data_IF_572786570517
#
_entry.id   IF_572786570517
#
_cell.length_a   1.000
_cell.length_b   1.000
_cell.length_c   1.000
_cell.angle_alpha   90.00
_cell.angle_beta   90.00
_cell.angle_gamma   90.00
#
_symmetry.space_group_name_H-M   'P 1'
#
loop_
_entity.id
_entity.type
_entity.pdbx_description
1 polymer ?
#
# COMPACT_ATOMS: atom_id res chain seq x y z
N UNK A 1 -32.14 -10.42 -5.13
CA UNK A 1 -31.22 -11.52 -3.80
C UNK A 1 -32.02 -11.93 -2.98
N UNK A 2 -33.14 -12.81 -2.90
CA UNK A 2 -34.46 -12.98 -2.37
C UNK A 2 -34.24 -14.16 -1.54
N UNK A 3 -33.25 -14.93 -1.26
CA UNK A 3 -32.74 -16.39 -0.99
C UNK A 3 -31.31 -16.42 -0.38
N UNK A 4 -30.58 -15.14 -0.20
CA UNK A 4 -28.81 -14.77 0.27
C UNK A 4 -29.18 -14.46 2.07
N UNK A 5 -28.52 -15.45 2.86
CA UNK A 5 -28.40 -15.11 3.69
C UNK A 5 -26.93 -15.39 4.24
N UNK A 6 -26.42 -14.17 5.26
CA UNK A 6 -25.00 -14.53 5.52
C UNK A 6 -24.81 -14.14 7.16
N UNK A 7 -25.58 -14.39 7.74
CA UNK A 7 -25.85 -14.43 9.35
C UNK A 7 -24.92 -15.75 9.64
N UNK A 8 -24.82 -16.95 8.89
CA UNK A 8 -23.15 -17.92 8.88
C UNK A 8 -22.19 -17.44 8.67
N UNK A 9 -21.40 -16.85 8.20
CA UNK A 9 -20.35 -16.21 7.68
C UNK A 9 -19.70 -15.44 9.19
N UNK A 10 -18.73 -15.87 9.70
CA UNK A 10 -17.89 -15.74 10.86
C UNK A 10 -17.00 -15.14 10.79
N UNK A 11 -16.28 -15.06 9.64
CA UNK A 11 -14.88 -14.39 9.14
C UNK A 11 -14.75 -14.67 7.54
N UNK A 12 -14.13 -13.55 6.89
CA UNK A 12 -14.24 -13.27 5.83
C UNK A 12 -12.97 -11.90 5.55
N UNK A 13 -11.91 -12.91 5.18
CA UNK A 13 -10.67 -12.36 5.37
C UNK A 13 -10.11 -11.84 4.07
N UNK A 14 -9.85 -10.39 3.98
CA UNK A 14 -9.32 -9.98 2.61
C UNK A 14 -7.68 -9.37 2.62
N UNK A 15 -7.16 -10.74 2.19
CA UNK A 15 -5.92 -10.72 1.84
C UNK A 15 -4.87 -9.01 1.40
N UNK A 16 -4.47 -8.29 1.95
CA UNK A 16 -3.78 -7.06 1.08
C UNK A 16 -2.71 -7.04 1.22
N UNK A 17 -2.14 -7.20 -0.18
CA UNK A 17 -0.63 -7.01 -0.46
C UNK A 17 -0.80 -5.25 -0.74
N UNK A 18 -1.31 -4.84 0.35
CA UNK A 18 -0.81 -3.59 0.07
C UNK A 18 -1.93 -2.48 1.82
N UNK A 19 -1.54 -1.17 1.83
CA UNK A 19 -2.68 -0.22 2.97
C UNK A 19 -3.96 -0.85 2.97
N UNK A 20 -4.46 -1.38 4.00
CA UNK A 20 -6.00 -1.89 4.36
C UNK A 20 -6.77 -0.92 3.66
N UNK A 21 -7.55 -1.24 2.82
CA UNK A 21 -8.40 0.17 2.12
C UNK A 21 -9.93 0.04 3.04
N UNK A 22 -9.74 0.95 4.19
CA UNK A 22 -10.65 1.11 5.40
C UNK A 22 -12.01 1.10 4.39
N UNK A 23 -12.34 2.61 3.54
CA UNK A 23 -13.48 2.62 3.13
C UNK A 23 -14.12 1.59 1.86
N UNK A 24 -13.29 0.84 1.49
CA UNK A 24 -13.70 -0.48 0.74
C UNK A 24 -14.32 -1.38 1.68
N UNK A 25 -13.90 -1.84 2.59
CA UNK A 25 -14.18 -2.96 3.67
C UNK A 25 -15.49 -2.20 4.25
N UNK A 26 -15.62 -1.39 4.34
CA UNK A 26 -16.87 -0.11 5.40
C UNK A 26 -17.91 -0.39 4.48
N UNK A 27 -17.73 0.10 3.06
CA UNK A 27 -18.14 -0.03 2.05
C UNK A 27 -19.46 -1.68 1.90
N UNK A 28 -18.18 -2.61 1.85
CA UNK A 28 -18.57 -3.52 1.55
C UNK A 28 -19.64 -3.60 2.74
N UNK A 29 -19.43 -3.92 3.98
CA UNK A 29 -20.23 -4.50 5.00
C UNK A 29 -20.98 -3.75 5.17
N UNK A 30 -21.56 -2.69 4.64
CA UNK A 30 -22.69 -1.67 4.56
C UNK A 30 -23.58 -2.49 3.70
N UNK A 31 -23.53 -2.75 2.29
CA UNK A 31 -24.07 -3.17 1.20
C UNK A 31 -24.64 -4.53 1.68
N UNK A 32 -23.77 -5.05 2.06
CA UNK A 32 -24.77 -6.71 2.96
C UNK A 32 -25.06 -6.74 3.74
N UNK A 33 -24.60 -5.74 5.05
CA UNK A 33 -25.71 -5.55 6.48
C UNK A 33 -26.91 -6.45 6.26
N UNK A 34 -27.93 -5.96 5.17
CA UNK A 34 -29.44 -6.34 5.16
C UNK A 34 -29.54 -7.74 5.03
N UNK A 35 -28.46 -8.25 4.15
CA UNK A 35 -28.17 -9.67 4.00
C UNK A 35 -27.47 -10.47 5.66
N UNK A 36 -27.57 -9.94 6.39
CA UNK A 36 -26.75 -10.72 7.65
C UNK A 36 -25.55 -10.56 7.88
N UNK A 37 -24.75 -10.36 6.71
CA UNK A 37 -23.56 -10.06 7.33
C UNK A 37 -22.41 -9.22 8.41
N UNK A 38 -22.34 -9.77 9.50
CA UNK A 38 -21.52 -8.96 10.36
C UNK A 38 -20.36 -7.78 9.81
N UNK A 39 -20.33 -6.79 9.85
CA UNK A 39 -18.82 -5.77 9.72
C UNK A 39 -17.91 -6.75 10.79
N UNK A 40 -17.89 -7.30 11.86
CA UNK A 40 -16.66 -7.84 12.36
C UNK A 40 -16.38 -9.15 11.88
N UNK A 41 -17.05 -9.68 11.17
CA UNK A 41 -16.84 -10.29 10.21
C UNK A 41 -15.70 -10.29 8.94
N UNK A 42 -15.98 -9.20 8.85
CA UNK A 42 -15.09 -8.76 7.35
C UNK A 42 -13.75 -8.00 8.00
N UNK A 43 -12.43 -8.67 7.84
CA UNK A 43 -10.92 -8.33 8.17
C UNK A 43 -10.19 -8.28 7.20
N UNK A 44 -9.53 -7.63 7.27
CA UNK A 44 -7.96 -7.35 6.25
C UNK A 44 -6.88 -7.56 7.25
N UNK A 45 -5.68 -8.86 6.32
CA UNK A 45 -5.20 -9.87 6.50
C UNK A 45 -4.02 -9.17 5.47
N UNK A 46 -2.30 -9.44 6.03
CA UNK A 46 -1.19 -9.26 4.92
C UNK A 46 -0.74 -10.48 5.04
N UNK A 47 -0.49 -11.02 4.11
CA UNK A 47 0.68 -12.14 3.18
C UNK A 47 1.17 -11.47 1.85
N UNK A 48 2.18 -12.23 1.51
CA UNK A 48 2.48 -11.84 0.06
C UNK A 48 3.28 -13.40 -0.23
N UNK A 49 4.03 -12.95 -1.50
CA UNK A 49 4.39 -14.07 -2.19
C UNK A 49 5.37 -14.87 -1.83
N UNK A 50 5.98 -13.96 -0.46
CA UNK A 50 7.38 -14.75 0.37
C UNK A 50 6.56 -15.61 1.58
N UNK A 51 5.42 -14.94 2.02
CA UNK A 51 4.77 -15.78 3.25
C UNK A 51 3.18 -15.37 2.78
N UNK A 52 2.53 -16.09 2.73
CA UNK A 52 0.72 -16.43 2.53
C UNK A 52 0.21 -15.98 3.75
N UNK A 53 0.94 -15.73 4.65
CA UNK A 53 0.09 -15.90 6.48
C UNK A 53 1.02 -15.37 7.02
N UNK A 54 1.59 -13.36 7.10
CA UNK A 54 2.33 -13.08 8.23
C UNK A 54 1.22 -12.62 9.72
N UNK A 55 0.22 -12.07 9.31
CA UNK A 55 -0.64 -11.71 10.46
C UNK A 55 -2.47 -11.69 9.89
N UNK A 56 -2.47 -11.67 10.72
CA UNK A 56 -4.20 -12.09 11.37
C UNK A 56 -5.28 -11.01 11.70
N UNK A 57 -5.90 -10.49 11.45
CA UNK A 57 -7.16 -10.11 12.16
C UNK A 57 -8.80 -10.98 12.50
N UNK A 58 -8.23 -11.81 13.33
CA UNK A 58 -9.37 -12.37 14.00
C UNK A 58 -10.64 -11.86 14.52
N UNK A 59 -11.88 -12.43 14.21
CA UNK A 59 -12.95 -12.50 14.66
C UNK A 59 -13.40 -12.26 16.16
N UNK A 60 -12.85 -12.96 16.80
CA UNK A 60 -12.34 -12.60 18.25
C UNK A 60 -12.02 -11.69 19.02
N UNK A 61 -11.02 -11.17 18.24
CA UNK A 61 -9.88 -10.25 18.42
C UNK A 61 -10.48 -9.02 18.88
N UNK A 62 -9.76 -7.96 19.51
CA UNK A 62 -10.38 -6.69 19.67
C UNK A 62 -10.57 -6.31 18.16
N UNK A 63 -11.38 -5.01 18.51
CA UNK A 63 -11.96 -4.01 17.22
C UNK A 63 -10.16 -3.59 16.50
N UNK A 64 -10.34 -3.30 14.91
CA UNK A 64 -8.82 -3.20 14.54
C UNK A 64 -8.41 -1.68 14.86
N UNK A 65 -7.52 -1.41 15.08
CA UNK A 65 -6.78 -0.49 15.52
C UNK A 65 -6.43 0.44 14.31
N UNK A 66 -6.77 1.76 14.18
CA UNK A 66 -6.50 2.57 13.34
C UNK A 66 -5.26 3.60 14.08
N UNK A 67 -4.23 3.84 13.57
CA UNK A 67 -3.54 4.75 13.88
C UNK A 67 -3.55 5.89 12.46
N UNK A 68 -3.05 6.90 13.16
CA UNK A 68 -2.60 8.55 12.51
C UNK A 68 -0.78 8.64 12.51
N UNK A 69 -0.74 8.68 10.95
CA UNK A 69 0.69 9.08 10.72
C UNK A 69 0.86 10.68 10.30
N UNK A 70 2.36 11.14 10.70
CA UNK A 70 2.06 12.09 9.89
C UNK A 70 3.54 11.82 8.66
N UNK A 71 2.38 12.36 7.21
CA UNK A 71 3.26 12.05 6.03
C UNK A 71 4.72 12.64 5.55
N UNK A 72 4.55 13.58 7.02
CA UNK A 72 6.17 14.35 6.25
C UNK A 72 7.42 13.68 7.27
N UNK A 73 6.74 12.68 8.02
CA UNK A 73 7.49 11.90 8.67
C UNK A 73 7.77 10.61 7.78
N UNK A 74 7.30 10.18 7.75
CA UNK A 74 7.00 9.05 6.64
C UNK A 74 7.93 9.01 5.63
N UNK A 75 8.16 10.43 4.45
CA UNK A 75 9.04 10.76 3.72
C UNK A 75 10.75 11.02 3.82
N UNK A 76 10.39 10.41 5.16
CA UNK A 76 11.95 10.54 5.52
C UNK A 76 12.16 8.90 6.44
N UNK A 77 11.62 8.12 5.99
CA UNK A 77 11.59 6.76 6.35
C UNK A 77 11.47 6.26 8.46
N UNK A 78 10.18 7.65 8.53
CA UNK A 78 9.92 7.79 9.89
C UNK A 78 8.62 7.91 10.38
N UNK A 79 8.36 6.71 11.48
CA UNK A 79 7.18 6.49 11.92
C UNK A 79 6.37 7.75 12.45
N UNK A 80 5.87 8.64 12.61
CA UNK A 80 5.27 9.57 13.62
C UNK A 80 3.53 9.29 13.66
N UNK A 81 3.03 9.51 15.02
CA UNK A 81 1.96 9.52 15.29
C UNK A 81 1.52 10.69 15.65
N UNK A 82 0.38 11.10 15.10
CA UNK A 82 -0.25 12.58 15.20
C UNK A 82 -2.12 11.96 15.87
N UNK A 83 -2.60 12.95 15.91
CA UNK A 83 -4.03 12.67 16.42
C UNK A 83 -5.13 12.84 15.57
N UNK A 84 -5.98 12.43 15.12
CA UNK A 84 -6.85 12.17 14.41
C UNK A 84 -7.25 13.39 13.66
N UNK A 85 -7.22 14.15 12.43
CA UNK A 85 -7.73 15.40 12.06
C UNK A 85 -6.17 16.23 12.10
N UNK A 86 -5.07 15.77 12.66
CA UNK A 86 -4.20 16.63 12.36
C UNK A 86 -3.59 16.92 10.42
N UNK A 87 -3.05 18.08 10.47
CA UNK A 87 -2.80 18.43 9.10
C UNK A 87 -1.68 17.33 8.93
N UNK A 88 -2.41 16.99 7.50
CA UNK A 88 -1.30 15.94 6.75
C UNK A 88 -1.14 14.33 7.56
N UNK A 89 -2.56 14.37 8.22
CA UNK A 89 -2.61 12.98 8.99
C UNK A 89 -2.49 11.62 8.20
N UNK A 90 -2.21 11.00 7.70
CA UNK A 90 -2.50 9.34 6.96
C UNK A 90 -3.01 8.52 8.04
N UNK A 91 -4.53 7.92 7.51
CA UNK A 91 -5.14 6.96 8.46
C UNK A 91 -4.74 5.99 8.20
N UNK A 92 -3.86 4.76 8.74
CA UNK A 92 -3.50 3.78 8.77
C UNK A 92 -3.92 2.49 9.60
N UNK A 93 -4.44 1.17 9.44
CA UNK A 93 -5.53 0.25 9.97
C UNK A 93 -4.35 -0.57 10.04
N UNK A 94 -4.04 -1.33 11.26
CA UNK A 94 -3.21 -2.19 11.33
C UNK A 94 -3.74 -3.49 10.42
N UNK A 95 -3.03 -4.05 9.99
CA UNK A 95 -2.93 -5.22 9.03
C UNK A 95 -3.44 -6.29 9.97
N UNK A 96 -2.87 -6.71 11.22
CA UNK A 96 -3.30 -7.87 11.75
C UNK A 96 -2.19 -8.33 12.99
N UNK A 97 -2.90 -9.07 13.96
CA UNK A 97 -1.82 -9.78 14.50
C UNK A 97 -0.96 -10.57 14.12
N UNK A 98 0.88 -10.71 14.19
CA UNK A 98 1.13 -11.69 13.93
C UNK A 98 0.88 -13.07 14.36
N UNK A 99 0.95 -14.00 13.13
CA UNK A 99 0.82 -15.43 13.80
C UNK A 99 1.54 -15.87 14.57
N UNK A 100 1.23 -16.77 15.41
CA UNK A 100 1.71 -17.92 16.29
C UNK A 100 2.82 -18.78 15.21
N UNK A 101 3.94 -18.75 15.53
CA UNK A 101 5.24 -19.22 14.74
C UNK A 101 6.23 -18.34 13.85
N UNK A 102 5.42 -17.44 13.30
CA UNK A 102 5.92 -16.15 12.55
C UNK A 102 6.68 -15.43 13.24
N UNK A 103 8.15 -14.98 13.15
CA UNK A 103 8.34 -14.39 13.51
C UNK A 103 8.90 -12.81 12.50
N UNK A 104 8.73 -11.69 12.64
CA UNK A 104 8.55 -10.49 11.94
C UNK A 104 9.54 -9.48 13.17
N UNK A 105 10.33 -8.88 11.80
CA UNK A 105 11.34 -7.86 11.93
C UNK A 105 11.22 -6.43 11.00
N UNK A 106 11.55 -5.45 11.86
CA UNK A 106 11.81 -4.39 10.60
C UNK A 106 12.63 -3.91 10.15
N UNK A 107 13.36 -4.16 9.13
CA UNK A 107 15.18 -3.82 8.55
C UNK A 107 15.34 -2.74 7.67
N UNK A 108 16.12 -2.07 7.90
CA UNK A 108 16.73 -1.35 6.75
C UNK A 108 17.16 -2.22 5.32
N UNK A 109 16.88 -1.83 4.34
CA UNK A 109 16.92 -2.67 2.76
C UNK A 109 18.89 -2.45 2.98
N UNK A 110 19.45 -1.23 2.77
CA UNK A 110 20.39 -1.20 2.60
C UNK A 110 21.72 -1.50 3.35
N UNK A 111 21.46 -1.41 4.87
CA UNK A 111 22.33 -1.72 5.85
C UNK A 111 22.34 -3.39 6.40
N UNK A 112 21.05 -3.74 6.04
CA UNK A 112 20.18 -5.18 6.66
C UNK A 112 20.34 -5.55 8.24
N UNK A 113 20.33 -4.12 8.87
CA UNK A 113 20.40 -3.73 10.46
C UNK A 113 18.97 -3.65 10.24
N UNK A 114 18.51 -4.32 11.95
CA UNK A 114 17.57 -4.33 12.41
C UNK A 114 17.04 -2.55 12.76
N UNK A 115 15.75 -2.01 12.12
CA UNK A 115 15.28 -0.97 13.14
C UNK A 115 14.54 -0.74 14.44
N UNK A 116 14.34 0.39 14.95
CA UNK A 116 13.73 0.37 16.12
C UNK A 116 12.49 1.16 15.85
N UNK A 117 11.33 1.56 17.27
CA UNK A 117 9.94 1.46 16.74
C UNK A 117 9.37 2.55 16.16
N UNK A 118 10.14 3.64 15.78
CA UNK A 118 10.38 5.36 14.98
C UNK A 118 10.72 5.49 13.85
N UNK A 119 10.76 4.00 13.10
CA UNK A 119 11.38 3.63 11.65
C UNK A 119 10.48 3.21 10.94
N UNK A 120 10.54 3.52 9.61
CA UNK A 120 9.47 2.56 8.49
C UNK A 120 11.07 1.62 8.06
N UNK A 121 10.38 0.58 7.79
CA UNK A 121 11.38 0.06 7.01
C UNK A 121 10.89 -1.61 6.13
N UNK A 122 11.52 -2.17 5.75
CA UNK A 122 11.57 -3.40 4.94
C UNK A 122 10.61 -4.48 6.23
N UNK A 123 9.68 -4.97 5.82
CA UNK A 123 9.03 -6.34 6.55
C UNK A 123 9.50 -7.61 6.00
N UNK A 124 10.61 -8.10 7.61
CA UNK A 124 11.60 -9.46 7.35
C UNK A 124 10.39 -10.39 8.21
N UNK A 125 10.05 -11.27 7.55
CA UNK A 125 9.41 -12.31 8.31
C UNK A 125 10.22 -13.95 8.26
N UNK A 126 10.39 -14.89 9.36
CA UNK A 126 10.97 -15.95 9.62
C UNK A 126 9.38 -16.53 10.19
N UNK A 127 9.52 -17.76 9.59
CA UNK A 127 8.80 -18.95 9.66
C UNK A 127 8.70 -20.11 8.98
N UNK A 128 8.55 -20.95 9.70
CA UNK A 128 8.56 -22.18 8.60
C UNK A 128 8.02 -22.57 7.65
N UNK A 129 6.84 -21.32 7.24
CA UNK A 129 5.82 -21.29 6.13
C UNK A 129 5.90 -20.31 4.63
N UNK A 130 7.12 -20.20 4.99
CA UNK A 130 8.21 -19.21 4.42
C UNK A 130 8.40 -19.74 2.69
N UNK A 131 7.78 -19.24 1.89
CA UNK A 131 8.59 -19.32 0.67
C UNK A 131 9.81 -19.70 0.46
N UNK A 132 10.19 -20.71 -0.24
CA UNK A 132 11.81 -21.44 -0.64
C UNK A 132 12.76 -20.47 -1.50
N UNK A 133 11.67 -19.92 -2.32
CA UNK A 133 12.41 -19.39 -4.39
C UNK A 133 11.34 -18.83 -4.72
N UNK A 134 11.53 -18.36 -5.98
CA UNK A 134 10.61 -18.19 -7.08
C UNK A 134 11.33 -18.89 -7.97
N UNK A 135 10.33 -20.31 -8.51
CA UNK A 135 10.44 -20.84 -10.06
C UNK A 135 10.75 -20.02 -11.15
N UNK A 136 11.91 -20.33 -11.44
CA UNK A 136 12.34 -19.88 -12.67
C UNK A 136 12.56 -20.98 -13.81
N UNK A 137 11.90 -20.68 -15.02
CA UNK A 137 12.08 -21.24 -16.09
C UNK A 137 13.64 -21.39 -16.60
N UNK A 138 14.38 -20.17 -16.37
CA UNK A 138 16.30 -19.93 -16.91
C UNK A 138 16.98 -20.25 -16.04
N UNK A 139 16.78 -20.08 -14.78
CA UNK A 139 17.73 -20.65 -13.84
C UNK A 139 18.20 -19.85 -13.03
N UNK A 140 17.65 -18.69 -12.77
CA UNK A 140 17.82 -17.41 -12.49
C UNK A 140 17.59 -17.05 -10.85
N UNK A 141 17.69 -18.88 -10.26
CA UNK A 141 17.54 -18.67 -8.51
C UNK A 141 18.41 -18.42 -7.99
N UNK A 142 19.80 -18.19 -8.57
CA UNK A 142 20.57 -17.89 -7.66
C UNK A 142 20.43 -15.89 -7.37
N UNK A 143 19.72 -15.31 -8.60
CA UNK A 143 19.39 -13.64 -8.30
C UNK A 143 18.03 -13.56 -6.99
N UNK A 144 17.58 -14.50 -6.78
CA UNK A 144 16.55 -14.20 -5.58
C UNK A 144 16.70 -15.32 -4.42
N UNK A 145 18.01 -15.81 -4.24
CA UNK A 145 18.46 -16.54 -2.82
C UNK A 145 18.31 -15.58 -1.75
N UNK A 146 19.05 -13.97 -2.01
CA UNK A 146 18.92 -12.92 -1.15
C UNK A 146 17.68 -13.00 -0.50
N UNK A 147 16.25 -13.24 -1.66
CA UNK A 147 15.42 -12.34 -0.88
C UNK A 147 14.54 -13.75 0.24
N UNK A 148 14.92 -14.95 0.04
CA UNK A 148 14.46 -16.05 1.22
C UNK A 148 15.25 -16.82 1.98
N UNK A 149 16.37 -16.10 2.02
CA UNK A 149 17.64 -16.55 3.26
C UNK A 149 18.62 -15.12 3.54
N UNK A 150 18.18 -14.11 3.96
CA UNK A 150 18.90 -13.00 4.25
C UNK A 150 19.10 -13.30 6.13
N UNK A 151 20.03 -12.86 6.36
CA UNK A 151 20.70 -12.64 7.90
C UNK A 151 21.00 -10.71 8.16
N UNK A 152 20.69 -10.40 9.49
CA UNK A 152 20.69 -9.28 9.82
C UNK A 152 22.42 -9.25 10.18
N UNK A 153 22.62 -7.85 9.72
CA UNK A 153 24.32 -7.59 9.79
C UNK A 153 24.52 -7.71 11.16
N UNK A 154 23.79 -7.09 12.28
CA UNK A 154 23.85 -6.91 13.73
C UNK A 154 22.90 -7.34 14.43
N UNK A 155 22.63 -7.43 15.86
CA UNK A 155 22.12 -8.04 16.61
C UNK A 155 21.59 -9.54 16.22
N UNK A 156 20.52 -10.33 15.98
CA UNK A 156 20.13 -11.41 16.17
C UNK A 156 20.78 -11.93 14.51
N UNK A 157 21.91 -12.37 14.35
CA UNK A 157 22.56 -12.44 13.10
C UNK A 157 22.18 -14.64 13.06
N UNK A 158 22.33 -15.47 13.49
CA UNK A 158 21.76 -16.57 13.39
C UNK A 158 20.38 -16.54 12.69
N UNK A 159 19.19 -16.18 12.92
CA UNK A 159 18.28 -16.37 12.62
C UNK A 159 18.05 -15.77 10.48
N UNK A 160 17.85 -16.74 10.28
CA UNK A 160 17.33 -16.52 8.68
C UNK A 160 15.44 -15.95 8.15
N UNK A 161 16.03 -14.98 7.30
CA UNK A 161 14.63 -14.12 6.93
C UNK A 161 14.55 -14.28 5.83
N UNK A 162 13.43 -13.92 5.63
CA UNK A 162 12.56 -13.22 4.24
C UNK A 162 12.23 -12.20 4.08
N UNK A 163 12.69 -11.35 2.90
CA UNK A 163 12.51 -10.39 2.71
C UNK A 163 11.08 -9.89 1.73
N UNK A 164 9.99 -9.40 2.62
CA UNK A 164 8.72 -9.54 1.81
C UNK A 164 8.81 -8.20 0.91
N UNK A 165 9.71 -7.33 0.50
CA UNK A 165 9.12 -6.56 -0.26
C UNK A 165 8.26 -4.79 0.09
N UNK A 166 7.63 -5.52 1.40
CA UNK A 166 6.94 -4.18 1.84
C UNK A 166 7.11 -3.56 2.92
N UNK A 167 7.20 -1.88 2.92
CA UNK A 167 7.80 -1.32 4.01
C UNK A 167 6.02 -1.08 5.03
N UNK A 168 6.61 -1.40 6.20
CA UNK A 168 5.82 -0.98 7.83
C UNK A 168 6.61 -0.91 8.57
N UNK A 169 5.89 -1.28 9.65
CA UNK A 169 6.36 -1.13 10.95
C UNK A 169 5.42 -1.76 12.14
N UNK A 170 6.35 -1.98 13.21
CA UNK A 170 5.63 -2.98 14.42
C UNK A 170 4.77 -2.06 15.60
N UNK A 171 3.87 -1.96 15.82
CA UNK A 171 3.23 -1.84 17.00
C UNK A 171 2.75 -2.11 18.02
N UNK A 172 2.78 -2.02 19.50
CA UNK A 172 2.05 -2.69 20.15
C UNK A 172 0.58 -1.96 20.45
N UNK A 173 -0.27 -3.15 20.08
CA UNK A 173 -1.62 -2.45 20.43
C UNK A 173 -2.13 -1.92 21.90
N UNK A 174 -2.81 -0.77 21.96
CA UNK A 174 -3.60 -0.54 23.68
C UNK A 174 -4.66 -1.02 23.61
N UNK A 175 -6.12 -1.78 22.39
CA UNK A 175 -6.61 -2.44 23.07
C UNK A 175 -6.29 -4.45 23.24
N UNK A 176 -6.74 -5.30 24.09
CA UNK A 176 -6.22 -6.25 24.43
C UNK A 176 -7.03 -7.25 24.19
N UNK A 177 -6.76 -8.47 24.00
CA UNK A 177 -7.58 -9.43 23.24
C UNK A 177 -8.32 -9.88 24.76
N UNK A 178 -9.24 -10.72 24.20
CA UNK A 178 -10.11 -11.87 25.04
C UNK A 178 -9.60 -12.40 26.85
N UNK A 179 -7.97 -12.62 26.40
CA UNK A 179 -6.91 -12.81 27.59
C UNK A 179 -7.04 -11.67 28.46
N UNK A 180 -6.88 -10.82 28.08
CA UNK A 180 -6.59 -9.33 28.72
C UNK A 180 -4.75 -9.02 28.28
N UNK A 181 -4.60 -9.63 27.45
CA UNK A 181 -3.23 -9.27 27.08
C UNK A 181 -3.18 -8.49 25.43
N UNK A 182 -2.35 -7.58 25.36
CA UNK A 182 -1.55 -6.49 24.15
C UNK A 182 -0.96 -7.19 23.23
N UNK A 183 -1.44 -7.15 22.03
CA UNK A 183 -0.52 -7.67 20.94
C UNK A 183 0.63 -6.77 19.81
N UNK A 184 1.33 -7.54 19.53
CA UNK A 184 2.31 -6.71 18.43
C UNK A 184 1.48 -6.74 16.91
N UNK A 185 1.14 -5.39 16.24
CA UNK A 185 0.92 -5.61 15.21
C UNK A 185 1.08 -4.83 14.28
N UNK A 186 1.36 -5.83 12.66
CA UNK A 186 1.93 -5.04 11.87
C UNK A 186 1.21 -3.56 10.90
N UNK A 187 1.95 -2.97 10.82
CA UNK A 187 0.99 -1.97 10.00
C UNK A 187 1.79 -1.83 8.93
N UNK A 188 1.02 -2.21 7.35
CA UNK A 188 1.95 -2.31 6.26
C UNK A 188 1.40 -0.80 5.85
N UNK A 189 2.39 0.40 4.83
CA UNK A 189 2.17 1.50 4.27
C UNK A 189 2.36 1.26 2.40
N UNK A 190 3.26 0.26 2.24
CA UNK A 190 2.75 -0.04 0.87
C UNK A 190 3.87 -0.64 0.33
N UNK A 191 4.42 -1.20 -0.52
CA UNK A 191 5.73 -1.83 -1.91
C UNK A 191 6.67 -0.97 -1.85
N UNK A 192 7.55 -2.01 -1.48
CA UNK A 192 9.25 -0.99 -1.35
C UNK A 192 9.45 -0.53 -3.18
N UNK A 193 8.73 -1.48 -4.06
CA UNK A 193 9.03 -1.11 -5.63
C UNK A 193 8.29 -0.58 -6.64
N UNK A 194 7.45 -0.02 -5.57
CA UNK A 194 6.23 0.79 -5.77
C UNK A 194 6.87 2.02 -5.56
N UNK A 195 7.54 2.67 -4.53
CA UNK A 195 7.91 3.64 -3.86
C UNK A 195 8.44 4.57 -5.19
N UNK A 196 8.33 6.10 -4.99
CA UNK A 196 8.91 7.21 -5.75
C UNK A 196 10.23 7.69 -4.89
N UNK A 197 11.27 7.98 -5.42
CA UNK A 197 11.58 8.58 -4.54
C UNK A 197 12.26 9.98 -5.63
N UNK A 198 12.19 11.25 -4.75
CA UNK A 198 12.21 12.50 -5.43
C UNK A 198 12.64 13.33 -4.57
N UNK A 199 14.05 13.88 -4.61
CA UNK A 199 14.62 14.50 -4.09
C UNK A 199 15.33 14.20 -2.69
N UNK A 200 15.44 12.85 -2.39
CA UNK A 200 15.82 11.82 -1.01
C UNK A 200 14.30 12.27 -0.35
N UNK A 201 13.32 12.13 -0.76
CA UNK A 201 12.44 11.84 -0.06
C UNK A 201 11.68 10.19 -0.67
N UNK A 202 11.14 9.63 0.41
CA UNK A 202 10.05 8.42 -0.29
C UNK A 202 8.56 8.81 -0.23
N UNK A 203 8.06 8.83 -1.56
CA UNK A 203 6.93 9.11 -2.02
C UNK A 203 5.71 7.95 -2.21
N UNK A 204 4.55 7.16 -1.63
CA UNK A 204 3.99 6.04 -1.91
C UNK A 204 3.10 6.96 -3.07
N UNK A 205 3.05 6.35 -4.28
CA UNK A 205 2.21 7.20 -5.46
C UNK A 205 0.59 6.42 -4.97
N UNK A 206 0.16 5.72 -4.31
CA UNK A 206 -1.12 5.77 -3.37
C UNK A 206 -1.42 7.15 -3.05
N UNK A 207 -1.07 7.97 -2.61
CA UNK A 207 -1.29 9.18 -1.36
C UNK A 207 -1.62 10.17 -2.65
N UNK A 208 -0.45 10.29 -3.30
CA UNK A 208 -0.67 11.16 -4.48
C UNK A 208 -1.71 11.29 -5.43
N UNK A 209 -1.80 10.10 -5.85
CA UNK A 209 -3.05 9.20 -6.93
C UNK A 209 -4.38 9.64 -5.84
N UNK A 210 -4.24 9.34 -4.64
CA UNK A 210 -5.74 9.42 -3.60
C UNK A 210 -6.04 10.63 -4.07
N UNK A 211 -5.37 11.63 -3.94
CA UNK A 211 -5.39 13.28 -3.70
C UNK A 211 -5.95 13.61 -4.94
N UNK A 212 -5.27 13.39 -5.88
CA UNK A 212 -5.56 13.55 -7.65
C UNK A 212 -6.92 13.11 -8.11
N UNK A 213 -7.50 12.31 -7.57
CA UNK A 213 -9.01 11.23 -8.00
C UNK A 213 -9.99 12.09 -6.76
N UNK A 214 -9.67 12.49 -5.26
CA UNK A 214 -10.24 13.28 -4.47
C UNK A 214 -10.65 14.40 -4.71
N UNK A 215 -9.67 15.10 -6.10
CA UNK A 215 -9.67 16.87 -6.66
C UNK A 215 -11.07 17.18 -7.59
N UNK A 216 -11.20 15.94 -8.29
CA UNK A 216 -12.41 16.07 -9.35
C UNK A 216 -13.51 14.73 -9.25
N UNK A 217 -14.71 15.12 -9.75
CA UNK A 217 -15.25 14.25 -10.06
C UNK A 217 -15.39 13.70 -11.25
N UNK A 218 -14.91 13.59 -12.42
CA UNK A 218 -14.64 13.50 -13.67
C UNK A 218 -13.06 12.77 -13.68
N UNK A 219 -12.32 13.12 -12.89
CA UNK A 219 -11.45 12.02 -12.74
C UNK A 219 -12.03 10.20 -11.87
N UNK A 220 -11.53 9.17 -13.30
CA UNK A 220 -12.17 8.11 -12.97
C UNK A 220 -10.72 7.35 -12.49
N UNK A 221 -9.85 7.82 -12.79
CA UNK A 221 -8.39 7.05 -11.96
C UNK A 221 -7.44 7.87 -12.69
N UNK A 222 -6.22 7.27 -11.42
CA UNK A 222 -5.28 8.12 -11.43
C UNK A 222 -3.73 7.29 -11.42
N UNK A 223 -3.00 7.22 -12.05
CA UNK A 223 -1.38 6.63 -12.36
C UNK A 223 -0.34 7.90 -12.37
N UNK A 224 0.72 7.72 -11.14
CA UNK A 224 1.58 8.01 -11.19
C UNK A 224 2.87 7.72 -11.31
N UNK A 225 4.18 7.98 -12.12
CA UNK A 225 5.45 7.83 -11.99
C UNK A 225 6.47 8.57 -12.13
N UNK A 226 7.93 8.26 -12.14
CA UNK A 226 9.14 9.19 -12.69
C UNK A 226 9.48 9.03 -14.21
N UNK A 227 10.02 9.82 -14.45
CA UNK A 227 10.41 10.28 -15.60
C UNK A 227 11.90 11.36 -15.84
N UNK A 228 12.59 11.04 -15.82
CA UNK A 228 13.91 12.13 -15.60
C UNK A 228 14.31 12.90 -14.39
N UNK A 229 13.55 12.29 -13.71
CA UNK A 229 12.79 13.01 -12.32
C UNK A 229 12.32 14.05 -12.12
N UNK A 230 11.41 13.40 -12.66
CA UNK A 230 10.15 14.58 -13.40
C UNK A 230 8.96 13.72 -12.81
N UNK A 231 8.08 14.10 -12.24
CA UNK A 231 6.79 13.03 -11.56
C UNK A 231 5.70 13.47 -12.66
N UNK A 232 5.53 12.91 -13.55
CA UNK A 232 3.84 12.47 -14.29
C UNK A 232 3.24 11.64 -13.79
N UNK A 233 1.80 12.62 -14.18
CA UNK A 233 0.53 11.97 -13.91
C UNK A 233 -0.10 12.01 -14.66
N UNK A 234 -0.90 10.85 -14.58
CA UNK A 234 -2.14 10.04 -15.82
C UNK A 234 -3.03 9.89 -15.43
N UNK A 235 -4.13 10.94 -15.65
CA UNK A 235 -5.47 10.88 -15.23
C UNK A 235 -6.68 10.40 -16.22
N UNK A 236 -7.33 9.70 -16.04
CA UNK A 236 -8.53 8.90 -16.58
C UNK A 236 -9.78 9.85 -16.56
N UNK A 237 -10.30 10.30 -17.33
CA UNK A 237 -11.27 10.82 -17.82
C UNK A 237 -12.38 10.84 -17.86
N UNK A 238 -13.50 10.42 -16.69
CA UNK A 238 -14.87 9.98 -17.30
C UNK A 238 -15.79 11.30 -17.78
N UNK A 239 -15.47 11.97 -17.66
CA UNK A 239 -16.01 13.57 -18.31
C UNK A 239 -16.09 13.61 -19.97
N UNK A 240 -16.11 14.99 -20.32
CA UNK A 240 -16.38 15.35 -21.56
C UNK A 240 -14.87 15.86 -21.31
N UNK A 241 -14.32 15.55 -22.81
CA UNK A 241 -12.89 15.74 -22.70
C UNK A 241 -12.69 17.76 -23.01
N UNK A 242 -13.53 18.38 -22.88
CA UNK A 242 -13.65 19.56 -22.86
C UNK A 242 -12.80 20.18 -21.65
N UNK A 243 -13.50 19.15 -20.12
CA UNK A 243 -13.01 19.39 -19.03
C UNK A 243 -11.57 19.16 -18.99
N UNK A 244 -10.63 18.29 -19.70
CA UNK A 244 -9.25 17.95 -19.68
C UNK A 244 -8.65 19.06 -19.18
N UNK A 245 -8.73 20.12 -19.72
CA UNK A 245 -7.49 21.19 -19.91
C UNK A 245 -7.93 22.20 -18.54
N UNK A 246 -8.63 22.02 -17.63
CA UNK A 246 -9.47 22.33 -16.27
C UNK A 246 -8.57 21.32 -15.42
N UNK A 247 -9.05 19.95 -15.39
CA UNK A 247 -7.75 19.05 -14.93
C UNK A 247 -6.73 19.13 -15.06
N UNK A 248 -5.96 19.38 -15.66
CA UNK A 248 -4.42 19.74 -15.69
C UNK A 248 -3.95 21.15 -14.64
N UNK A 249 -4.29 22.31 -14.70
CA UNK A 249 -4.42 22.91 -13.58
C UNK A 249 -4.56 22.82 -12.34
N UNK A 250 -6.02 21.85 -12.12
CA UNK A 250 -6.30 20.83 -10.60
C UNK A 250 -5.55 19.92 -10.23
N UNK A 251 -5.11 19.22 -10.97
CA UNK A 251 -4.12 18.12 -10.91
C UNK A 251 -2.30 19.02 -10.25
N UNK A 252 -2.40 19.81 -11.02
CA UNK A 252 -0.76 20.49 -10.57
C UNK A 252 -0.74 21.32 -9.12
N UNK A 253 -1.94 21.73 -8.92
CA UNK A 253 -2.56 22.13 -7.59
C UNK A 253 -2.62 21.42 -6.47
N UNK A 254 -3.38 21.07 -6.43
CA UNK A 254 -3.40 19.41 -5.75
C UNK A 254 -2.01 18.85 -5.13
N UNK A 255 -1.28 18.40 -6.00
CA UNK A 255 -0.06 17.59 -6.23
C UNK A 255 0.95 18.79 -5.43
N UNK A 256 1.00 19.97 -5.81
CA UNK A 256 2.27 21.07 -5.06
C UNK A 256 1.40 21.39 -3.59
N UNK A 257 0.26 21.46 -3.49
CA UNK A 257 0.09 22.14 -1.75
C UNK A 257 -0.12 20.55 -0.67
N UNK A 258 -0.75 19.30 -1.58
CA UNK A 258 -0.48 18.26 -0.35
C UNK A 258 0.38 17.48 -0.52
N UNK A 259 1.23 17.80 -1.31
CA UNK A 259 2.27 16.84 -1.86
C UNK A 259 4.06 17.45 -1.61
N UNK A 260 3.80 18.98 -1.88
CA UNK A 260 4.95 19.69 -1.60
C UNK A 260 5.72 19.04 -2.98
N UNK A 261 4.89 18.68 -4.31
CA UNK A 261 5.68 18.25 -5.56
C UNK A 261 5.43 18.74 -6.63
N UNK A 262 6.56 19.18 -7.50
CA UNK A 262 6.13 19.60 -8.97
C UNK A 262 5.90 19.02 -9.78
N UNK A 263 4.46 18.68 -10.62
CA UNK A 263 3.93 17.90 -11.62
C UNK A 263 4.63 18.32 -12.58
N UNK A 264 5.67 17.40 -13.56
CA UNK A 264 6.20 17.98 -14.50
C UNK A 264 5.94 17.51 -16.10
N UNK A 265 4.91 16.34 -16.11
CA UNK A 265 3.92 16.21 -17.19
C UNK A 265 2.56 15.89 -16.79
N UNK A 266 1.77 16.36 -17.16
CA UNK A 266 0.07 15.63 -17.09
C UNK A 266 -0.26 15.07 -18.25
N UNK A 267 -0.84 14.38 -18.33
CA UNK A 267 -1.48 13.37 -19.38
C UNK A 267 -3.03 12.97 -19.01
N UNK A 268 -3.89 13.55 -19.77
CA UNK A 268 -5.17 13.44 -20.15
C UNK A 268 -5.38 11.88 -20.90
N UNK A 269 -6.15 11.33 -20.76
CA UNK A 269 -6.40 9.92 -21.38
C UNK A 269 -8.14 9.40 -21.05
N UNK A 270 -8.80 8.69 -22.21
CA UNK A 270 -9.64 8.03 -21.62
C UNK A 270 -9.46 7.52 -20.58
N UNK A 271 -10.65 6.91 -20.22
CA UNK A 271 -10.84 5.58 -19.33
C UNK A 271 -10.80 4.24 -19.67
N UNK A 272 -10.12 3.23 -18.61
CA UNK A 272 -9.50 2.21 -19.05
C UNK A 272 -7.94 1.67 -19.62
N UNK A 273 -7.49 3.43 -20.03
CA UNK A 273 -6.30 3.21 -20.39
C UNK A 273 -5.08 3.07 -19.21
N UNK A 274 -5.18 3.34 -18.32
CA UNK A 274 -4.25 2.80 -17.15
C UNK A 274 -4.62 1.56 -16.92
N UNK A 275 -3.43 0.51 -17.27
CA UNK A 275 -2.99 -0.48 -16.73
C UNK A 275 -3.31 -1.16 -15.66
N UNK A 276 -4.58 -1.78 -15.07
CA UNK A 276 -4.69 -2.76 -13.81
C UNK A 276 -4.99 -4.21 -13.93
N UNK A 277 -3.97 -4.87 -13.30
CA UNK A 277 -3.80 -6.50 -13.54
C UNK A 277 -5.19 -6.85 -12.92
N UNK A 278 -5.64 -8.59 -12.44
CA UNK A 278 -6.21 -8.92 -11.54
C UNK A 278 -6.79 -9.04 -10.43
N UNK A 279 -5.70 -8.33 -9.59
CA UNK A 279 -4.96 -8.15 -8.07
C UNK A 279 -5.90 -6.72 -8.10
N UNK A 280 -5.88 -6.21 -8.83
CA UNK A 280 -6.34 -4.47 -8.44
C UNK A 280 -5.20 -3.96 -8.67
N UNK A 281 -3.64 -3.16 -9.33
CA UNK A 281 -2.45 -3.40 -8.92
C UNK A 281 -2.60 -2.47 -10.53
N UNK A 282 -2.22 -1.37 -10.16
CA UNK A 282 -1.69 -0.40 -11.34
C UNK A 282 -0.44 -0.97 -12.03
N UNK A 283 -0.74 -1.43 -13.58
CA UNK A 283 0.98 -1.59 -13.76
C UNK A 283 1.68 -0.02 -14.71
N UNK A 284 2.23 0.36 -13.10
CA UNK A 284 2.67 1.68 -13.37
C UNK A 284 4.47 1.86 -14.47
N UNK A 285 4.94 0.55 -14.05
CA UNK A 285 6.05 0.00 -15.15
C UNK A 285 5.70 0.25 -16.59
N UNK A 286 4.77 -0.66 -16.91
CA UNK A 286 3.61 -1.02 -18.02
C UNK A 286 3.17 0.37 -18.86
N UNK A 287 2.89 1.30 -18.25
CA UNK A 287 2.11 2.60 -18.32
C UNK A 287 3.58 3.37 -18.60
N UNK A 288 4.12 3.34 -18.05
CA UNK A 288 5.87 4.39 -17.90
C UNK A 288 5.87 3.99 -19.46
N UNK A 289 6.50 2.62 -19.75
CA UNK A 289 6.54 2.72 -21.06
C UNK A 289 6.49 2.59 -22.28
N UNK A 290 4.78 2.41 -21.98
CA UNK A 290 3.98 2.78 -23.22
C UNK A 290 3.75 4.59 -23.19
N UNK A 291 4.15 5.57 -22.30
CA UNK A 291 4.56 6.39 -22.18
C UNK A 291 5.92 7.40 -23.06
N UNK A 292 6.70 6.32 -22.61
CA UNK A 292 8.37 6.60 -23.48
C UNK A 292 8.30 6.14 -24.78
N UNK A 293 7.12 5.19 -25.12
CA UNK A 293 7.49 4.55 -26.56
C UNK A 293 6.14 5.23 -27.33
N UNK A 294 6.02 6.43 -26.74
CA UNK A 294 4.98 7.41 -27.91
C UNK A 294 3.69 6.46 -28.00
N UNK A 295 3.05 5.42 -27.24
CA UNK A 295 1.76 4.34 -27.28
C UNK A 295 0.78 4.58 -26.73
N UNK A 296 0.63 5.65 -25.60
CA UNK A 296 -0.44 6.45 -25.22
C UNK A 296 -1.36 7.07 -26.45
N UNK A 297 -2.52 7.15 -26.23
CA UNK A 297 -3.41 8.09 -27.09
C UNK A 297 -4.36 9.07 -26.00
N UNK A 298 -3.76 9.98 -25.91
CA UNK A 298 -4.15 10.86 -24.45
C UNK A 298 -4.72 12.21 -25.74
N UNK A 299 -6.22 12.18 -24.66
CA UNK A 299 -6.89 13.27 -24.93
C UNK A 299 -5.75 14.87 -24.88
N UNK A 300 -5.09 15.06 -24.07
CA UNK A 300 -4.52 16.03 -24.07
C UNK A 300 -3.09 16.02 -22.72
N UNK A 301 -1.93 16.37 -23.08
CA UNK A 301 -0.65 16.84 -22.50
C UNK A 301 -0.16 17.84 -22.23
N UNK A 302 0.23 18.21 -21.20
CA UNK A 302 0.82 19.18 -20.82
C UNK A 302 2.09 19.14 -20.13
N UNK A 303 3.17 20.21 -20.61
CA UNK A 303 4.29 20.03 -20.30
C UNK A 303 4.33 21.07 -19.01
N UNK A 304 5.12 21.03 -17.74
CA UNK A 304 5.11 22.14 -17.04
C UNK A 304 6.75 22.07 -16.74
N UNK A 305 7.57 22.59 -17.81
CA UNK A 305 8.90 22.68 -17.48
C UNK A 305 9.06 24.50 -16.98
#
# INVERSE_FOLDING_TARGET
>A
MRNVNLTCVRTCMVVAEERPRIALTQSFSKIFKDLGLSARAVSTTFGCRVNVAVCLQGTSGPDPTTVYLDMRALRHDRVRLVERGSPHSLPLMESGKILPGVKVIIANTETKGPLGDSHLGEVWVSSPHNASGYYTVYGEEALHADHFSTKLSFGDTQTVWARTGYLGFLRRTELTDACGERHDALYVVGSLDETLELRGMRYHPMDIETSVIRSHKSIAECAVFTWTNLLVVVVELGGSEQEALDLVALVTNVVLEEHYLIVGVVVVVDPGVIPINSRGEKQRMHLRDGFLADQLDPIYVAYNM
#
